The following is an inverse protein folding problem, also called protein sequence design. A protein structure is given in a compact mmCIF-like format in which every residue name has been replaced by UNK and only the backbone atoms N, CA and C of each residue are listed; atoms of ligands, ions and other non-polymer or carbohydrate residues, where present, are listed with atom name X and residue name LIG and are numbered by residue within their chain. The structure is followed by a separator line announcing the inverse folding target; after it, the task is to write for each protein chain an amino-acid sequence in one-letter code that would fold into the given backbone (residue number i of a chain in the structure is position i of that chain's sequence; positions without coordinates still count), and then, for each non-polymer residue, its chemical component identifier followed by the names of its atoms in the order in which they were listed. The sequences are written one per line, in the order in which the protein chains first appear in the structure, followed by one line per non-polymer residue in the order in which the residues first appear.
data_IF_650210025390
#
_entry.id   IF_650210025390
#
_cell.length_a   1.000
_cell.length_b   1.000
_cell.length_c   1.000
_cell.angle_alpha   90.00
_cell.angle_beta   90.00
_cell.angle_gamma   90.00
#
_symmetry.space_group_name_H-M   'P 1'
#
loop_
_entity.id
_entity.type
_entity.pdbx_description
1 polymer ?
#
# COMPACT_ATOMS: atom_id res chain seq x y z
N UNK A 1 24.38 -26.71 -2.81
CA UNK A 1 23.58 -26.36 -3.74
C UNK A 1 22.05 -27.26 -3.84
N UNK A 2 22.32 -28.50 -3.27
CA UNK A 2 20.79 -29.11 -2.92
C UNK A 2 19.49 -28.36 -2.07
N UNK A 3 20.67 -27.99 -0.78
CA UNK A 3 19.76 -27.04 0.20
C UNK A 3 18.71 -25.94 -0.51
N UNK A 4 20.08 -25.43 -1.52
CA UNK A 4 19.35 -23.55 -2.27
C UNK A 4 18.24 -24.44 -3.10
N UNK A 5 17.98 -25.85 -4.10
CA UNK A 5 17.09 -26.01 -5.18
C UNK A 5 15.96 -26.39 -4.17
N UNK A 6 16.15 -27.21 -2.69
CA UNK A 6 14.76 -27.16 -2.21
C UNK A 6 14.59 -25.75 -1.32
N UNK A 7 15.32 -24.76 -0.88
CA UNK A 7 14.43 -23.72 -0.92
C UNK A 7 13.73 -23.03 -2.37
N UNK A 8 14.58 -22.70 -3.28
CA UNK A 8 13.53 -22.84 -4.75
C UNK A 8 12.18 -23.39 -4.83
N UNK A 9 12.25 -24.76 -4.33
CA UNK A 9 10.74 -25.56 -4.60
C UNK A 9 9.92 -24.78 -3.71
N UNK A 10 10.58 -24.06 -2.84
CA UNK A 10 8.95 -23.23 -1.98
C UNK A 10 8.43 -22.42 -2.76
N UNK A 11 9.43 -21.67 -3.92
CA UNK A 11 8.66 -20.34 -4.47
C UNK A 11 8.25 -20.49 -5.23
N UNK A 12 8.07 -21.98 -6.16
CA UNK A 12 7.07 -22.48 -7.02
C UNK A 12 6.10 -23.43 -6.28
N UNK A 13 6.32 -24.09 -5.06
CA UNK A 13 4.81 -24.37 -4.46
C UNK A 13 3.55 -23.70 -4.20
N UNK A 14 2.16 -24.36 -4.23
CA UNK A 14 1.53 -23.51 -4.07
C UNK A 14 1.45 -22.67 -2.80
N UNK A 15 1.39 -22.70 -1.90
CA UNK A 15 2.22 -22.48 -0.30
C UNK A 15 2.45 -21.29 -0.76
N UNK A 16 3.10 -20.78 -1.54
CA UNK A 16 4.27 -19.43 -2.20
C UNK A 16 2.99 -18.52 -2.72
N UNK A 17 2.02 -19.12 -3.68
CA UNK A 17 0.75 -18.26 -4.06
C UNK A 17 -0.23 -17.50 -2.97
N UNK A 18 -0.47 -19.24 -1.99
CA UNK A 18 -1.77 -19.58 -0.80
C UNK A 18 -1.18 -17.86 0.21
N UNK A 19 -0.04 -18.30 0.43
CA UNK A 19 0.59 -17.08 1.58
C UNK A 19 1.23 -15.42 1.19
N UNK A 20 1.30 -15.06 -0.02
CA UNK A 20 1.75 -13.90 -0.21
C UNK A 20 0.08 -13.20 -1.29
N UNK A 21 -0.26 -12.41 -0.51
CA UNK A 21 -1.71 -12.16 -1.17
C UNK A 21 -1.27 -11.04 -2.13
N UNK A 22 -0.02 -10.61 -1.88
CA UNK A 22 0.47 -9.49 -3.11
C UNK A 22 0.92 -10.28 -4.37
N UNK A 23 0.85 -11.60 -4.82
CA UNK A 23 0.86 -11.93 -5.81
C UNK A 23 0.06 -12.40 -7.24
N UNK A 24 -1.18 -11.97 -6.35
CA UNK A 24 -2.62 -11.79 -7.57
C UNK A 24 -2.45 -10.63 -8.13
N UNK A 25 -2.48 -9.42 -7.28
CA UNK A 25 -2.15 -8.18 -7.89
C UNK A 25 -0.86 -8.11 -9.09
N UNK A 26 0.12 -8.69 -8.47
CA UNK A 26 1.36 -8.61 -9.81
C UNK A 26 0.95 -9.52 -10.90
N UNK A 27 0.50 -10.26 -10.53
CA UNK A 27 -0.15 -11.07 -11.96
C UNK A 27 -0.86 -9.99 -12.59
N UNK A 28 -1.83 -9.94 -11.99
CA UNK A 28 -3.21 -8.82 -12.59
C UNK A 28 -2.49 -7.75 -13.39
N UNK A 29 -1.79 -7.10 -12.74
CA UNK A 29 -0.91 -5.75 -13.47
C UNK A 29 0.41 -6.43 -14.18
N UNK A 30 0.71 -7.12 -14.08
CA UNK A 30 1.75 -7.86 -14.81
C UNK A 30 0.63 -8.50 -16.21
N UNK A 31 -0.35 -8.54 -16.27
CA UNK A 31 -1.27 -8.99 -17.77
C UNK A 31 -1.95 -7.64 -17.82
N UNK A 32 -1.90 -6.89 -17.31
CA UNK A 32 -2.57 -5.87 -18.18
C UNK A 32 -1.15 -4.86 -18.42
N UNK A 33 -0.19 -4.29 -18.18
CA UNK A 33 0.86 -4.47 -18.64
C UNK A 33 1.01 -5.22 -19.97
N UNK A 34 0.92 -6.78 -19.97
CA UNK A 34 1.55 -7.22 -21.15
C UNK A 34 0.15 -7.10 -22.11
N UNK A 35 -0.83 -6.51 -21.80
CA UNK A 35 -2.28 -6.05 -23.22
C UNK A 35 -2.14 -5.15 -23.09
N UNK A 36 -1.98 -3.96 -22.38
CA UNK A 36 -1.50 -2.19 -22.82
C UNK A 36 -0.23 -2.45 -23.77
N UNK A 37 0.45 -3.23 -24.07
CA UNK A 37 2.11 -3.54 -24.95
C UNK A 37 1.29 -4.33 -26.14
N UNK A 38 0.53 -5.26 -26.35
CA UNK A 38 -0.38 -5.46 -27.59
C UNK A 38 -1.16 -4.73 -28.20
N UNK A 39 -1.66 -3.68 -27.56
CA UNK A 39 -2.64 -2.45 -27.81
C UNK A 39 -2.10 -1.34 -27.54
N UNK A 40 -0.93 -0.77 -28.03
CA UNK A 40 -0.52 0.37 -28.22
C UNK A 40 -1.61 1.71 -28.40
N UNK A 41 -1.64 2.94 -27.11
CA UNK A 41 -2.39 3.61 -28.02
C UNK A 41 -2.25 3.97 -29.14
N UNK A 42 -3.38 5.00 -30.28
CA UNK A 42 -2.96 5.49 -31.43
C UNK A 42 -2.08 6.85 -30.83
N UNK A 43 -1.01 7.36 -31.32
CA UNK A 43 -0.72 8.35 -31.61
C UNK A 43 0.62 8.80 -30.53
N UNK A 44 1.32 7.24 -29.84
CA UNK A 44 2.06 7.70 -28.43
C UNK A 44 2.84 6.51 -29.05
N UNK A 45 4.02 6.60 -30.15
CA UNK A 45 4.61 5.07 -30.18
C UNK A 45 5.60 4.82 -29.35
N UNK A 46 5.59 4.08 -28.15
CA UNK A 46 6.67 3.87 -27.78
C UNK A 46 7.38 4.28 -26.33
N UNK A 47 6.55 5.21 -25.76
CA UNK A 47 6.67 5.64 -24.19
C UNK A 47 6.23 4.41 -23.15
N UNK A 48 7.45 4.80 -21.66
CA UNK A 48 7.18 4.10 -20.74
C UNK A 48 5.62 4.44 -20.16
N UNK A 49 5.18 6.07 -20.52
CA UNK A 49 3.75 6.11 -20.27
C UNK A 49 2.83 5.18 -20.34
N UNK A 50 2.98 4.24 -21.26
CA UNK A 50 1.47 3.53 -21.69
C UNK A 50 1.43 1.93 -20.60
N UNK A 51 2.66 1.64 -20.10
CA UNK A 51 2.72 0.75 -19.28
C UNK A 51 3.20 1.10 -17.81
N UNK A 52 3.98 2.22 -17.65
CA UNK A 52 4.61 2.57 -16.43
C UNK A 52 4.30 2.62 -15.11
N UNK A 53 2.95 2.80 -14.86
CA UNK A 53 1.77 2.62 -13.21
C UNK A 53 1.72 1.13 -13.35
N UNK A 54 0.90 0.85 -14.28
CA UNK A 54 1.02 -1.18 -14.09
C UNK A 54 1.95 -1.64 -13.92
N UNK A 55 2.89 -1.51 -14.92
CA UNK A 55 4.38 -2.31 -14.46
C UNK A 55 4.88 -1.84 -13.40
N UNK A 56 5.18 -0.41 -12.71
CA UNK A 56 5.42 -0.49 -11.32
C UNK A 56 5.19 -0.88 -10.34
N UNK A 57 3.53 -1.02 -10.25
CA UNK A 57 2.74 -2.04 -9.43
C UNK A 57 2.54 -3.12 -9.39
N UNK A 58 3.25 -4.11 -10.63
CA UNK A 58 3.46 -5.26 -10.81
C UNK A 58 4.58 -5.52 -9.96
N UNK A 59 5.75 -4.86 -10.09
CA UNK A 59 7.02 -4.40 -9.67
C UNK A 59 7.03 -5.12 -8.23
N UNK A 60 6.51 -3.46 -7.69
CA UNK A 60 6.34 -3.65 -6.49
C UNK A 60 5.60 -5.08 -5.47
N UNK A 61 4.44 -5.37 -5.74
CA UNK A 61 3.65 -6.15 -5.81
C UNK A 61 4.51 -7.77 -6.11
N UNK A 62 5.23 -8.32 -6.82
CA UNK A 62 5.88 -9.08 -7.10
C UNK A 62 7.36 -9.06 -6.06
N UNK A 63 7.67 -8.10 -5.25
CA UNK A 63 9.03 -7.79 -4.93
C UNK A 63 8.95 -8.09 -3.52
N UNK A 64 7.58 -7.50 -3.05
CA UNK A 64 6.72 -7.17 -1.82
C UNK A 64 6.47 -9.10 -1.56
N UNK A 65 6.49 -9.56 -2.29
CA UNK A 65 5.89 -11.29 -2.48
C UNK A 65 6.90 -12.26 -1.70
N UNK A 66 7.89 -11.60 -2.93
CA UNK A 66 9.35 -12.29 -2.65
C UNK A 66 10.06 -12.33 -1.13
N UNK A 67 10.04 -11.16 -0.92
CA UNK A 67 10.63 -10.24 0.53
C UNK A 67 9.79 -11.07 1.35
N UNK A 68 8.09 -11.14 1.23
CA UNK A 68 7.26 -11.87 2.45
C UNK A 68 7.80 -13.40 2.52
N UNK A 69 7.59 -13.93 1.52
CA UNK A 69 8.22 -15.12 1.77
C UNK A 69 9.48 -15.23 2.28
N UNK A 70 10.45 -14.82 1.39
CA UNK A 70 11.82 -14.70 2.46
C UNK A 70 11.97 -14.77 3.97
N UNK A 71 11.35 -13.36 4.32
CA UNK A 71 11.33 -12.91 6.00
C UNK A 71 10.37 -14.07 6.66
N UNK A 72 9.43 -14.65 5.90
CA UNK A 72 8.80 -15.60 6.95
C UNK A 72 9.29 -16.87 7.11
N UNK A 73 10.20 -17.78 6.71
CA UNK A 73 10.84 -18.55 6.14
C UNK A 73 11.90 -18.14 7.52
N UNK A 74 12.80 -16.80 7.19
CA UNK A 74 14.36 -16.26 8.24
C UNK A 74 13.44 -15.83 9.62
N UNK A 75 12.21 -15.99 10.22
CA UNK A 75 11.79 -15.35 11.10
C UNK A 75 11.06 -16.20 11.98
N UNK A 76 10.76 -18.05 11.17
CA UNK A 76 10.13 -18.75 12.07
C UNK A 76 11.06 -19.13 13.47
N UNK A 77 10.26 -19.46 14.16
CA UNK A 77 10.99 -19.76 15.84
C UNK A 77 11.88 -21.26 15.58
N UNK A 78 11.53 -21.57 14.67
CA UNK A 78 12.20 -23.11 14.24
C UNK A 78 13.65 -22.88 13.38
N UNK A 79 13.80 -21.95 12.90
CA UNK A 79 14.74 -20.96 11.75
C UNK A 79 16.24 -20.87 12.42
N UNK A 80 16.30 -20.40 13.78
CA UNK A 80 17.66 -21.17 14.40
C UNK A 80 18.38 -22.41 14.68
N UNK A 81 17.21 -22.94 14.74
CA UNK A 81 17.64 -24.49 14.76
C UNK A 81 18.46 -25.09 13.26
N UNK A 82 18.17 -24.56 12.33
CA UNK A 82 18.59 -25.21 10.84
C UNK A 82 19.33 -24.03 9.89
N UNK A 83 20.69 -23.67 10.36
CA UNK A 83 20.94 -22.56 9.83
C UNK A 83 21.42 -22.33 8.62
N UNK A 84 21.75 -23.77 8.26
CA UNK A 84 21.90 -24.64 6.70
C UNK A 84 21.07 -24.05 6.08
N UNK A 85 19.74 -24.05 6.29
CA UNK A 85 18.40 -23.72 5.30
C UNK A 85 18.21 -22.21 5.16
N UNK A 86 18.75 -21.52 6.45
CA UNK A 86 18.92 -19.89 6.84
C UNK A 86 19.81 -19.31 5.42
N UNK A 87 21.10 -19.96 5.62
CA UNK A 87 21.49 -18.97 4.37
C UNK A 87 20.95 -19.90 3.00
N UNK A 88 20.40 -21.43 2.54
CA UNK A 88 20.09 -21.20 1.53
C UNK A 88 19.02 -20.81 0.69
N UNK A 89 17.87 -20.26 1.79
CA UNK A 89 16.75 -19.60 1.23
C UNK A 89 17.26 -18.09 1.55
N UNK A 90 18.54 -17.73 1.71
CA UNK A 90 19.27 -16.51 1.27
C UNK A 90 19.39 -16.46 0.02
N UNK A 91 21.33 -17.61 -0.36
CA UNK A 91 21.09 -17.58 -1.81
C UNK A 91 18.92 -17.61 -2.82
N UNK A 92 18.48 -18.38 -2.26
CA UNK A 92 17.27 -18.62 -3.25
C UNK A 92 16.47 -17.12 -3.27
N UNK A 93 16.77 -16.26 -2.30
CA UNK A 93 15.56 -15.43 -2.62
C UNK A 93 16.69 -14.06 -3.61
N UNK A 94 18.00 -14.55 -3.68
CA UNK A 94 18.49 -13.60 -4.68
C UNK A 94 19.06 -14.35 -5.96
N UNK A 95 18.52 -15.16 -5.84
CA UNK A 95 18.15 -15.94 -7.73
C UNK A 95 16.92 -15.53 -8.03
N UNK A 96 15.86 -15.62 -6.88
CA UNK A 96 14.59 -15.02 -7.50
C UNK A 96 14.54 -13.79 -7.58
N UNK A 97 14.97 -12.80 -6.66
CA UNK A 97 15.18 -11.11 -7.03
C UNK A 97 15.95 -10.89 -8.91
N UNK A 98 17.07 -11.52 -8.98
CA UNK A 98 17.56 -11.51 -10.15
C UNK A 98 16.92 -12.04 -11.33
N UNK A 99 15.90 -13.36 -11.41
CA UNK A 99 14.99 -13.52 -12.31
C UNK A 99 13.74 -12.53 -12.10
N UNK A 100 13.17 -12.01 -11.14
CA UNK A 100 12.31 -11.56 -10.98
C UNK A 100 12.70 -10.04 -11.93
N UNK A 101 13.82 -9.13 -11.59
CA UNK A 101 14.38 -8.24 -12.63
C UNK A 101 14.37 -8.65 -13.97
N UNK A 102 14.61 -9.73 -14.27
CA UNK A 102 15.05 -10.00 -15.86
C UNK A 102 14.10 -10.20 -16.52
N UNK A 103 13.31 -10.86 -15.69
CA UNK A 103 11.52 -11.02 -16.34
C UNK A 103 10.83 -9.83 -16.49
N UNK A 104 10.99 -9.22 -15.44
CA UNK A 104 10.08 -7.36 -15.36
C UNK A 104 10.37 -6.61 -16.66
N UNK A 105 12.10 -6.29 -16.88
CA UNK A 105 12.85 -6.12 -17.74
C UNK A 105 12.38 -6.17 -19.21
N UNK A 106 11.90 -7.59 -19.52
CA UNK A 106 11.48 -7.90 -21.12
C UNK A 106 9.93 -6.93 -21.69
N UNK A 107 9.33 -6.40 -21.13
CA UNK A 107 8.70 -5.63 -21.46
C UNK A 107 8.84 -4.31 -21.76
N UNK A 108 10.21 -3.65 -21.21
CA UNK A 108 10.32 -2.49 -21.50
C UNK A 108 11.50 -2.36 -22.23
N UNK A 109 12.57 -3.48 -22.47
CA UNK A 109 13.57 -4.01 -23.27
C UNK A 109 12.80 -4.14 -24.44
N UNK A 110 11.89 -4.94 -25.16
CA UNK A 110 10.81 -5.34 -26.24
C UNK A 110 10.32 -3.91 -26.68
N UNK A 111 10.26 -2.66 -26.16
CA UNK A 111 10.33 -1.60 -26.56
C UNK A 111 11.61 -0.74 -26.74
N UNK A 112 12.87 -1.30 -26.91
CA UNK A 112 13.95 -0.59 -27.00
C UNK A 112 14.25 0.73 -26.28
N UNK A 113 13.91 0.26 -24.67
CA UNK A 113 14.50 0.93 -23.75
C UNK A 113 15.69 0.58 -23.39
N UNK A 114 16.32 1.15 -23.14
CA UNK A 114 18.01 0.87 -22.46
C UNK A 114 17.81 0.40 -21.20
N UNK A 115 18.23 -0.87 -21.51
CA UNK A 115 18.55 -2.09 -20.24
C UNK A 115 19.23 -1.53 -18.81
N UNK A 116 20.06 -0.50 -18.58
CA UNK A 116 20.35 0.02 -17.93
C UNK A 116 19.58 1.07 -17.01
N UNK A 117 18.91 1.88 -17.47
CA UNK A 117 17.70 2.31 -16.71
C UNK A 117 16.75 2.13 -16.58
N UNK A 118 16.81 0.81 -17.34
CA UNK A 118 14.97 -0.15 -17.02
C UNK A 118 15.60 -1.04 -15.52
N UNK A 119 16.75 -1.71 -15.50
CA UNK A 119 17.16 -2.04 -14.26
C UNK A 119 17.59 -1.11 -13.00
N UNK A 120 18.04 0.35 -13.47
CA UNK A 120 18.01 1.02 -12.71
C UNK A 120 17.09 1.57 -11.75
N UNK A 121 15.60 1.50 -12.62
CA UNK A 121 14.68 1.71 -12.31
C UNK A 121 13.53 0.70 -11.31
N UNK A 122 13.92 -0.68 -12.13
CA UNK A 122 13.67 -1.78 -11.17
C UNK A 122 14.34 -1.95 -9.65
N UNK A 123 15.41 -1.23 -9.83
CA UNK A 123 16.24 -1.97 -8.40
C UNK A 123 15.54 -0.79 -7.69
N UNK A 124 15.59 0.66 -8.15
CA UNK A 124 14.81 1.20 -6.79
C UNK A 124 13.14 0.65 -6.28
N UNK A 125 12.77 -0.39 -7.37
CA UNK A 125 11.41 -0.76 -6.75
C UNK A 125 11.34 -1.41 -5.30
N UNK A 126 13.28 -2.17 -6.11
CA UNK A 126 13.15 -3.74 -5.30
C UNK A 126 13.56 -2.57 -3.77
N UNK A 127 14.43 -1.82 -3.41
CA UNK A 127 14.85 -1.62 -2.49
C UNK A 127 13.87 -1.00 -1.86
N UNK A 128 12.50 -0.40 -2.05
CA UNK A 128 11.24 0.32 -1.90
C UNK A 128 10.82 -1.32 -1.00
N UNK A 129 10.64 -2.20 -2.02
CA UNK A 129 9.82 -3.59 -1.85
C UNK A 129 10.07 -3.99 -0.34
N UNK A 130 11.28 -4.17 -0.09
CA UNK A 130 12.52 -4.92 0.87
C UNK A 130 12.18 -4.24 1.98
N UNK A 131 11.73 -3.32 2.40
CA UNK A 131 11.70 -2.32 3.18
C UNK A 131 9.94 -1.83 3.59
N UNK A 132 9.26 -2.60 3.13
CA UNK A 132 7.59 -2.92 3.15
C UNK A 132 7.54 -3.82 4.67
N UNK A 133 8.58 -4.62 5.02
CA UNK A 133 8.62 -5.01 6.15
C UNK A 133 8.84 -4.45 7.32
N UNK A 134 8.11 -4.06 8.59
CA UNK A 134 8.44 -3.14 9.54
C UNK A 134 8.99 -4.04 10.51
N UNK A 135 8.47 -5.71 10.61
CA UNK A 135 8.89 -6.35 11.81
C UNK A 135 10.06 -7.33 11.72
N UNK A 136 10.67 -6.92 10.53
CA UNK A 136 11.98 -7.94 10.56
C UNK A 136 12.74 -7.57 11.57
N UNK A 137 14.00 -8.18 11.82
CA UNK A 137 15.68 -8.03 12.32
C UNK A 137 16.43 -7.15 11.22
N UNK A 138 16.31 -5.72 11.60
CA UNK A 138 17.31 -4.45 10.96
C UNK A 138 18.46 -4.52 11.45
N UNK A 139 19.57 -4.68 10.60
CA UNK A 139 20.65 -4.95 11.01
C UNK A 139 21.02 -2.96 11.12
N UNK A 140 20.64 -2.19 10.41
CA UNK A 140 20.65 -1.12 10.49
C UNK A 140 20.12 -0.19 11.94
N UNK A 141 21.23 0.81 12.16
CA UNK A 141 20.84 1.60 13.26
C UNK A 141 19.50 2.58 13.18
N UNK A 142 18.70 2.80 13.87
CA UNK A 142 17.08 3.45 13.98
C UNK A 142 17.51 4.75 13.45
N UNK A 143 18.37 5.84 13.83
CA UNK A 143 18.12 6.68 12.66
C UNK A 143 19.10 6.96 11.63
N UNK A 144 19.65 5.44 10.99
CA UNK A 144 19.91 6.18 9.65
C UNK A 144 18.89 5.07 8.74
N UNK A 145 17.86 4.37 9.84
CA UNK A 145 16.78 3.39 8.96
C UNK A 145 15.80 4.60 8.96
N UNK A 146 15.72 5.53 9.78
CA UNK A 146 14.68 6.66 9.43
C UNK A 146 14.98 7.41 7.97
N UNK A 147 16.01 7.91 7.95
CA UNK A 147 17.19 8.66 6.80
C UNK A 147 16.54 7.86 5.79
N UNK A 148 17.28 6.86 5.51
CA UNK A 148 16.52 5.46 4.25
C UNK A 148 15.34 5.44 3.96
N UNK A 149 14.62 5.19 5.03
CA UNK A 149 13.27 5.39 4.73
C UNK A 149 12.59 6.62 3.80
N UNK A 150 12.71 7.59 4.67
CA UNK A 150 12.42 8.97 3.66
C UNK A 150 13.20 9.21 2.92
N UNK A 151 14.30 8.83 2.45
CA UNK A 151 14.83 8.74 1.45
C UNK A 151 14.21 7.98 0.08
N UNK A 152 14.28 6.63 0.63
CA UNK A 152 13.89 5.59 -0.24
C UNK A 152 12.33 5.99 -0.59
N UNK A 153 11.39 6.46 0.18
CA UNK A 153 9.93 7.08 0.37
C UNK A 153 9.63 8.22 -0.67
N UNK A 154 10.58 9.06 -0.58
CA UNK A 154 10.71 10.30 -1.58
C UNK A 154 11.26 10.03 -3.11
N UNK A 155 12.05 8.83 -3.61
CA UNK A 155 11.90 8.18 -4.80
C UNK A 155 11.29 7.41 -5.12
N UNK A 156 10.42 6.68 -4.00
CA UNK A 156 9.33 5.58 -4.69
C UNK A 156 8.11 7.49 -5.45
N UNK A 157 7.71 7.93 -4.20
CA UNK A 157 6.94 9.15 -4.86
C UNK A 157 6.98 10.02 -6.14
N UNK A 158 8.50 9.93 -6.03
CA UNK A 158 9.54 11.05 -7.64
C UNK A 158 8.85 9.89 -8.43
N UNK A 159 9.51 8.29 -8.52
CA UNK A 159 9.14 7.86 -9.81
C UNK A 159 7.68 7.15 -9.90
N UNK A 160 6.54 7.35 -8.98
CA UNK A 160 5.62 7.32 -9.03
C UNK A 160 4.71 8.50 -10.23
N UNK A 161 5.76 9.09 -10.85
CA UNK A 161 5.35 9.59 -11.78
C UNK A 161 5.76 9.38 -13.43
N UNK A 162 4.80 9.13 -14.30
CA UNK A 162 5.20 8.52 -15.79
C UNK A 162 6.38 9.52 -15.83
N UNK A 163 6.97 10.68 -16.15
CA UNK A 163 7.61 11.51 -16.75
C UNK A 163 8.73 11.43 -15.73
N UNK A 164 8.88 11.22 -14.71
CA UNK A 164 10.28 10.64 -14.17
C UNK A 164 10.64 9.56 -14.16
N UNK A 165 10.24 8.37 -14.44
CA UNK A 165 10.26 7.26 -15.39
C UNK A 165 10.55 7.61 -16.64
N UNK A 166 10.21 8.57 -17.46
CA UNK A 166 10.37 8.68 -18.76
C UNK A 166 12.29 9.44 -19.10
N UNK A 167 12.02 10.71 -18.12
CA UNK A 167 13.57 11.26 -17.85
C UNK A 167 14.46 10.30 -17.28
N UNK A 168 14.32 9.68 -16.54
CA UNK A 168 15.35 8.47 -16.25
C UNK A 168 15.63 7.28 -17.47
N UNK A 169 14.89 6.85 -17.93
CA UNK A 169 14.83 6.24 -19.78
C UNK A 169 15.99 7.20 -20.60
N UNK A 170 15.77 8.37 -20.21
CA UNK A 170 16.32 9.29 -21.37
C UNK A 170 17.65 9.62 -20.89
N UNK A 171 18.36 9.26 -19.44
CA UNK A 171 19.26 9.60 -18.10
C UNK A 171 20.67 9.03 -19.22
N UNK A 172 21.78 9.88 -19.21
CA UNK A 172 23.07 9.09 -19.73
C UNK A 172 23.55 8.03 -18.69
N UNK A 173 23.97 7.13 -19.34
CA UNK A 173 24.31 5.65 -18.49
C UNK A 173 25.05 5.48 -17.52
N UNK A 174 25.97 6.47 -16.88
CA UNK A 174 26.08 7.19 -15.95
C UNK A 174 25.24 7.49 -14.32
N UNK A 175 24.19 8.08 -14.68
CA UNK A 175 23.20 7.91 -13.83
C UNK A 175 22.32 7.20 -13.43
N UNK A 176 21.74 5.96 -14.37
CA UNK A 176 21.76 4.51 -14.03
C UNK A 176 22.03 3.83 -13.65
N UNK A 177 23.53 3.50 -14.05
CA UNK A 177 25.01 2.86 -12.95
C UNK A 177 24.82 3.86 -11.54
N UNK A 178 24.42 4.84 -11.29
CA UNK A 178 24.91 5.50 -10.17
C UNK A 178 23.98 4.65 -9.16
N UNK A 179 22.82 5.07 -9.63
CA UNK A 179 21.17 4.38 -9.09
C UNK A 179 20.71 3.18 -8.79
N UNK A 180 21.85 2.49 -9.73
CA UNK A 180 21.82 0.55 -9.24
C UNK A 180 22.75 0.94 -8.56
N UNK A 181 24.01 1.36 -8.79
CA UNK A 181 25.17 1.11 -7.58
C UNK A 181 24.53 1.66 -5.90
N UNK A 182 23.17 2.43 -5.77
CA UNK A 182 23.05 2.98 -4.92
C UNK A 182 21.65 1.77 -4.32
N UNK A 183 20.99 1.91 -5.15
CA UNK A 183 19.95 1.09 -4.80
C UNK A 183 19.88 -0.39 -4.60
N UNK A 184 20.48 -1.34 -5.61
CA UNK A 184 20.88 -2.59 -5.21
C UNK A 184 21.45 -2.66 -3.97
N UNK A 185 22.94 -2.46 -3.80
CA UNK A 185 23.03 -2.41 -1.81
C UNK A 185 22.28 -1.99 -1.01
N UNK A 186 21.49 -1.28 -0.85
CA UNK A 186 20.31 -0.67 -0.27
C UNK A 186 19.84 -1.75 0.32
N UNK A 187 19.24 -2.81 -1.05
CA UNK A 187 17.83 -3.72 -1.06
C UNK A 187 18.80 -4.82 -0.31
N UNK A 188 20.13 -4.81 -0.44
CA UNK A 188 20.46 -6.47 -0.38
C UNK A 188 21.52 -5.88 1.36
N UNK A 189 21.20 -5.00 1.35
CA UNK A 189 21.35 -4.57 3.14
C UNK A 189 20.32 -4.70 3.90
N UNK A 190 19.01 -4.58 3.40
CA UNK A 190 17.97 -4.94 4.11
C UNK A 190 17.45 -6.77 4.00
N UNK A 191 18.00 -7.13 3.42
CA UNK A 191 17.75 -8.86 3.10
C UNK A 191 18.72 -9.21 4.21
N UNK A 192 20.03 -8.70 4.20
CA UNK A 192 21.10 -9.70 4.73
C UNK A 192 20.66 -9.59 6.47
N UNK A 193 20.42 -11.06 7.23
CA UNK A 193 19.96 -11.65 7.92
C UNK A 193 21.61 -12.35 9.07
N UNK A 194 21.72 -11.33 9.98
CA UNK A 194 22.33 -11.97 10.70
C UNK A 194 21.80 -13.16 11.98
N UNK A 195 22.01 -14.46 11.76
CA UNK A 195 21.55 -15.38 12.75
C UNK A 195 22.09 -15.75 13.92
N UNK A 196 23.27 -15.00 14.64
CA UNK A 196 24.29 -14.93 15.60
C UNK A 196 24.48 -13.51 15.96
N UNK A 197 23.13 -12.37 15.63
CA UNK A 197 23.49 -11.20 16.32
C UNK A 197 23.75 -11.50 18.17
N UNK A 198 25.04 -11.87 18.16
CA UNK A 198 25.69 -11.85 19.90
C UNK A 198 24.99 -11.11 20.90
N UNK A 199 24.30 -11.98 21.67
CA UNK A 199 23.58 -11.63 22.67
C UNK A 199 24.54 -10.07 23.70
N UNK A 200 25.69 -9.96 23.25
CA UNK A 200 27.20 -9.27 23.18
C UNK A 200 27.11 -7.65 22.84
N UNK A 201 26.77 -7.64 21.01
CA UNK A 201 26.81 -6.74 20.29
C UNK A 201 25.24 -6.35 20.93
N UNK A 202 23.97 -6.99 20.93
CA UNK A 202 23.32 -5.86 21.22
C UNK A 202 23.75 -5.39 22.60
N UNK A 203 24.08 -4.33 22.60
CA UNK A 203 24.34 -3.33 23.57
C UNK A 203 23.21 -3.82 24.51
N UNK A 204 23.53 -3.39 25.97
CA UNK A 204 22.49 -4.64 26.44
C UNK A 204 20.71 -4.38 26.56
N UNK A 205 20.83 -6.12 26.81
CA UNK A 205 18.86 -6.34 26.53
C UNK A 205 18.81 -5.25 27.81
N UNK A 206 18.46 -4.55 27.67
CA UNK A 206 17.37 -3.22 27.95
C UNK A 206 16.04 -3.64 28.05
N UNK A 207 15.92 -4.89 28.81
CA UNK A 207 14.68 -4.80 29.69
C UNK A 207 14.10 -3.71 29.80
N UNK A 208 13.16 -3.32 28.79
CA UNK A 208 11.92 -2.07 29.06
C UNK A 208 12.83 -1.08 30.12
N UNK A 209 14.18 -0.83 29.71
CA UNK A 209 14.51 1.37 30.30
C UNK A 209 14.26 1.58 29.13
N UNK A 210 12.97 1.87 28.94
CA UNK A 210 11.95 3.27 27.99
C UNK A 210 13.69 3.93 27.22
N UNK A 211 13.59 4.60 26.50
CA UNK A 211 14.52 5.74 26.26
C UNK A 211 14.45 6.68 27.22
N UNK A 212 15.23 7.14 27.59
CA UNK A 212 15.25 8.23 28.97
C UNK A 212 15.11 9.40 27.78
N UNK A 213 14.29 9.10 26.91
CA UNK A 213 13.71 10.73 26.42
C UNK A 213 13.08 11.26 27.34
N UNK A 214 13.47 12.06 28.19
CA UNK A 214 12.89 12.47 29.55
C UNK A 214 11.36 12.61 29.29
N UNK A 215 10.79 12.15 30.12
CA UNK A 215 9.23 12.35 30.64
C UNK A 215 8.91 13.52 29.23
N UNK A 216 8.13 12.69 27.84
CA UNK A 216 7.42 13.73 27.01
C UNK A 216 6.67 14.60 27.98
N UNK A 217 7.34 16.10 27.30
CA UNK A 217 6.42 16.89 28.27
C UNK A 217 5.44 16.98 28.29
N UNK A 218 4.89 17.42 29.40
CA UNK A 218 3.48 17.43 29.88
C UNK A 218 2.32 17.79 29.17
N UNK A 219 2.88 18.41 27.83
CA UNK A 219 2.44 18.91 26.56
C UNK A 219 2.46 17.70 25.52
N UNK A 220 3.00 17.37 24.88
CA UNK A 220 3.63 16.11 24.21
C UNK A 220 2.60 15.22 24.40
N UNK A 221 2.12 14.70 25.85
CA UNK A 221 1.24 13.74 26.17
C UNK A 221 -0.36 13.81 26.31
N UNK A 222 -0.06 15.08 26.53
CA UNK A 222 -1.62 16.00 26.33
C UNK A 222 -1.83 15.67 24.92
N UNK A 223 -1.40 16.64 23.96
CA UNK A 223 -1.45 16.39 22.36
C UNK A 223 -1.64 15.17 21.78
N UNK A 224 -0.53 14.01 22.33
CA UNK A 224 -1.29 12.73 22.11
C UNK A 224 -2.12 12.14 22.32
N UNK A 225 -2.70 12.64 23.96
CA UNK A 225 -4.05 12.02 24.06
C UNK A 225 -4.97 12.87 23.53
N UNK A 226 -5.13 14.00 23.26
CA UNK A 226 -5.89 14.79 22.43
C UNK A 226 -6.08 13.95 20.72
N UNK A 227 -4.90 13.68 20.43
CA UNK A 227 -4.86 13.43 19.08
C UNK A 227 -5.28 11.75 18.87
N UNK A 228 -5.20 10.98 19.76
CA UNK A 228 -5.84 9.99 19.84
C UNK A 228 -7.26 9.31 20.26
N UNK A 229 -7.74 10.72 20.82
CA UNK A 229 -9.31 10.74 20.93
C UNK A 229 -9.99 9.80 20.13
N UNK A 230 -10.71 8.34 20.60
CA UNK A 230 -11.38 8.21 19.89
C UNK A 230 -13.15 8.34 20.31
N UNK A 231 -13.97 8.43 19.52
CA UNK A 231 -15.59 8.20 20.28
C UNK A 231 -15.76 7.03 20.36
N UNK A 232 -16.25 6.68 22.22
CA UNK A 232 -16.57 5.87 22.75
C UNK A 232 -17.28 4.75 22.36
N UNK A 233 -18.28 4.71 20.95
CA UNK A 233 -18.89 3.66 20.48
C UNK A 233 -17.94 3.03 19.30
N UNK A 234 -16.51 3.42 19.35
CA UNK A 234 -15.67 2.76 18.76
C UNK A 234 -14.43 2.47 19.66
N UNK A 235 -14.60 2.44 21.22
CA UNK A 235 -13.47 2.15 21.82
C UNK A 235 -13.81 0.53 22.34
N UNK A 236 -15.07 0.02 22.56
CA UNK A 236 -15.61 -0.99 23.44
C UNK A 236 -15.95 -2.58 22.90
N UNK A 237 -14.86 -2.78 21.88
CA UNK A 237 -15.01 -4.20 21.34
C UNK A 237 -13.62 -5.10 20.91
N UNK A 238 -12.89 -5.81 21.48
CA UNK A 238 -12.01 -7.18 21.25
C UNK A 238 -12.08 -7.16 19.39
N UNK A 239 -11.52 -6.21 18.95
CA UNK A 239 -11.78 -6.57 17.47
C UNK A 239 -9.85 -6.82 16.79
N UNK A 240 -10.22 -7.07 15.69
CA UNK A 240 -8.98 -7.42 14.84
C UNK A 240 -7.97 -6.06 14.90
N UNK A 241 -6.98 -5.83 14.90
CA UNK A 241 -5.77 -4.59 14.94
C UNK A 241 -5.63 -4.04 13.62
N UNK A 242 -6.75 -4.75 12.43
CA UNK A 242 -6.81 -3.82 11.20
C UNK A 242 -8.08 -2.81 11.04
N UNK A 243 -9.19 -3.45 12.56
CA UNK A 243 -10.14 -2.82 13.22
C UNK A 243 -10.28 -1.52 14.05
N UNK A 244 -8.82 -1.43 14.50
CA UNK A 244 -8.27 -0.47 15.20
C UNK A 244 -8.47 1.04 14.56
N UNK A 245 -9.26 1.60 15.00
CA UNK A 245 -9.35 2.93 14.45
C UNK A 245 -8.12 3.83 14.54
N UNK A 246 -7.70 4.58 13.62
CA UNK A 246 -7.10 5.99 13.93
C UNK A 246 -7.92 6.68 14.03
N UNK A 247 -7.41 7.79 15.38
CA UNK A 247 -8.44 8.87 16.01
C UNK A 247 -8.74 9.67 15.28
N UNK A 248 -10.06 10.16 15.08
CA UNK A 248 -10.36 11.07 13.95
C UNK A 248 -9.70 12.82 13.88
N UNK A 249 -9.15 12.85 14.99
CA UNK A 249 -7.93 13.93 14.98
C UNK A 249 -6.49 13.84 14.43
N UNK A 250 -6.06 12.59 14.79
CA UNK A 250 -4.97 11.93 14.45
C UNK A 250 -5.20 11.81 12.43
N UNK A 251 -6.04 11.47 12.17
CA UNK A 251 -6.55 11.04 10.59
C UNK A 251 -6.60 12.58 9.91
N UNK A 252 -7.18 13.63 10.68
CA UNK A 252 -7.29 14.54 10.05
C UNK A 252 -5.71 15.57 9.65
N UNK A 253 -4.80 15.73 10.60
CA UNK A 253 -3.43 15.82 11.45
C UNK A 253 -2.49 15.13 10.29
N UNK A 254 -2.69 13.69 9.56
CA UNK A 254 -2.33 12.88 8.97
C UNK A 254 -2.58 13.20 7.50
N UNK A 255 -3.66 13.64 7.22
CA UNK A 255 -4.09 14.14 5.72
C UNK A 255 -3.70 15.25 5.37
N UNK A 256 -3.57 15.91 6.34
CA UNK A 256 -2.82 17.76 6.38
C UNK A 256 -1.47 17.29 6.07
N UNK A 257 -0.78 16.30 7.14
CA UNK A 257 0.80 15.81 6.62
C UNK A 257 0.89 15.85 5.36
N UNK A 258 0.43 14.50 4.65
CA UNK A 258 0.01 14.04 3.75
C UNK A 258 0.02 14.66 2.31
N UNK A 259 -1.10 15.85 2.40
CA UNK A 259 -1.03 16.84 1.63
C UNK A 259 0.22 17.87 1.45
N UNK A 260 0.85 18.38 2.66
CA UNK A 260 1.98 19.53 2.25
C UNK A 260 3.04 18.57 1.94
N UNK A 261 3.16 17.30 2.32
CA UNK A 261 4.41 16.62 2.20
C UNK A 261 4.30 15.81 0.38
N UNK A 262 3.27 15.63 0.26
CA UNK A 262 2.74 15.31 -1.37
C UNK A 262 3.24 16.83 -1.89
N UNK A 263 2.55 17.87 -2.05
CA UNK A 263 2.59 18.98 -2.40
C UNK A 263 4.00 19.84 -2.47
N UNK A 264 4.97 19.33 -1.72
CA UNK A 264 6.23 19.68 -1.71
C UNK A 264 7.03 18.81 -2.44
N UNK A 265 6.81 17.98 -2.45
CA UNK A 265 7.07 17.15 -3.64
C UNK A 265 6.85 17.19 -4.69
N UNK A 266 5.87 17.16 -5.44
CA UNK A 266 5.29 17.00 -6.65
C UNK A 266 5.82 18.36 -6.94
N UNK A 267 5.86 19.69 -6.21
CA UNK A 267 6.48 20.79 -6.54
C UNK A 267 8.18 20.60 -6.64
N UNK A 268 8.75 20.41 -5.70
CA UNK A 268 10.41 20.06 -6.01
C UNK A 268 10.53 18.90 -7.16
N UNK A 269 9.76 17.80 -7.67
CA UNK A 269 9.95 16.92 -8.77
C UNK A 269 9.27 17.71 -9.84
N UNK A 270 8.62 18.95 -10.33
CA UNK A 270 8.02 19.79 -10.88
C UNK A 270 9.30 20.92 -11.64
N UNK A 271 9.68 21.16 -10.51
CA UNK A 271 10.98 21.97 -10.42
C UNK A 271 12.24 21.46 -11.20
N UNK A 272 12.71 20.38 -10.38
CA UNK A 272 13.79 19.71 -10.74
C UNK A 272 13.76 19.04 -12.37
N UNK A 273 12.48 18.61 -12.59
CA UNK A 273 11.61 18.33 -14.35
C UNK A 273 11.90 19.43 -15.30
N UNK A 274 11.56 20.47 -14.78
CA UNK A 274 11.60 21.43 -16.07
C UNK A 274 12.83 22.62 -16.31
N UNK A 275 13.23 22.32 -14.83
CA UNK A 275 14.43 23.56 -14.65
C UNK A 275 14.12 25.13 -14.20
N UNK A 276 12.90 25.04 -13.97
CA UNK A 276 12.17 25.85 -13.48
C UNK A 276 11.55 26.52 -12.34
N UNK A 277 11.73 27.81 -11.72
CA UNK A 277 10.83 28.36 -10.79
C UNK A 277 9.55 27.59 -10.23
N UNK A 278 8.76 26.83 -9.10
CA UNK A 278 7.48 26.72 -9.44
C UNK A 278 7.21 27.92 -9.10
N UNK A 279 5.56 28.42 -10.10
CA UNK A 279 4.59 29.06 -10.09
C UNK A 279 3.68 28.70 -8.73
N UNK A 280 3.38 29.90 -8.42
CA UNK A 280 1.75 29.75 -7.91
C UNK A 280 1.07 28.52 -8.61
N UNK A 281 0.38 28.92 -9.38
CA UNK A 281 0.08 28.15 -9.82
C UNK A 281 0.13 26.85 -10.35
N UNK A 282 1.48 26.19 -10.22
CA UNK A 282 2.31 24.87 -9.85
C UNK A 282 1.93 24.46 -8.73
N UNK A 283 1.96 25.42 -7.80
CA UNK A 283 1.43 25.17 -6.33
C UNK A 283 0.01 24.58 -6.10
N UNK A 284 -0.64 25.66 -6.70
CA UNK A 284 -2.50 24.78 -6.91
C UNK A 284 -2.42 23.46 -7.76
N UNK A 285 -1.91 23.24 -8.59
CA UNK A 285 -1.98 22.23 -9.38
C UNK A 285 -1.61 20.95 -9.06
N UNK A 286 0.00 21.12 -8.10
CA UNK A 286 -0.15 19.56 -7.48
C UNK A 286 -0.68 19.50 -6.28
N UNK A 287 -0.89 20.57 -5.21
CA UNK A 287 -2.01 20.36 -4.25
C UNK A 287 -3.38 19.80 -4.65
N UNK A 288 -3.96 20.22 -5.48
CA UNK A 288 -4.98 19.17 -6.07
C UNK A 288 -4.80 17.85 -6.57
N UNK A 289 -3.85 17.57 -7.23
CA UNK A 289 -3.09 16.20 -7.42
C UNK A 289 -2.63 15.29 -6.06
N UNK A 290 -2.50 16.11 -5.37
CA UNK A 290 -1.89 15.68 -4.03
C UNK A 290 -3.68 14.92 -3.41
N UNK A 291 -4.65 15.64 -3.56
CA UNK A 291 -5.52 15.48 -3.02
C UNK A 291 -5.90 14.49 -3.00
N UNK A 292 -5.79 13.71 -4.04
CA UNK A 292 -6.62 12.56 -4.22
C UNK A 292 -5.57 11.56 -3.88
N UNK A 293 -4.19 11.87 -3.65
CA UNK A 293 -3.63 10.41 -3.10
C UNK A 293 -3.70 10.54 -1.40
N UNK A 294 -4.47 11.61 -0.98
CA UNK A 294 -4.42 11.72 0.49
C UNK A 294 -5.72 10.74 0.84
N UNK A 295 -6.66 10.86 -0.29
CA UNK A 295 -7.93 10.19 0.01
C UNK A 295 -7.89 8.82 -0.16
N UNK A 296 -7.00 8.43 -1.49
CA UNK A 296 -6.54 7.09 -1.72
C UNK A 296 -5.80 6.27 -0.63
N UNK A 297 -4.45 7.05 0.02
CA UNK A 297 -4.20 6.55 1.22
C UNK A 297 -4.59 6.39 2.37
N UNK A 298 -5.71 7.32 2.50
CA UNK A 298 -6.68 7.11 3.86
C UNK A 298 -8.23 6.28 3.82
N UNK A 299 -8.28 6.10 2.52
CA UNK A 299 -8.93 5.07 2.32
C UNK A 299 -8.73 3.31 2.02
N UNK A 300 -7.00 3.58 2.08
CA UNK A 300 -6.91 2.02 1.43
C UNK A 300 -6.60 1.16 2.57
N UNK A 301 -6.21 1.51 3.82
CA UNK A 301 -6.37 1.16 5.26
C UNK A 301 -7.78 0.22 5.78
N UNK A 302 -8.56 1.39 5.25
CA UNK A 302 -10.19 0.82 5.41
C UNK A 302 -10.47 -0.91 5.38
N UNK A 303 -10.25 -1.78 4.23
CA UNK A 303 -10.69 -2.64 4.23
C UNK A 303 -9.60 -3.84 4.98
N UNK A 304 -7.90 -3.31 5.19
CA UNK A 304 -7.33 -3.96 5.90
C UNK A 304 -7.45 -5.41 6.88
N UNK A 305 -8.79 -5.00 7.92
CA UNK A 305 -8.80 -5.88 8.92
C UNK A 305 -9.60 -7.48 8.03
N UNK A 306 -9.94 -7.19 7.02
CA UNK A 306 -10.34 -8.40 5.95
C UNK A 306 -9.16 -9.15 5.25
N UNK A 307 -8.18 -8.60 4.88
CA UNK A 307 -6.47 -9.54 5.07
C UNK A 307 -6.08 -10.11 6.03
N UNK A 308 -5.94 -9.43 7.10
CA UNK A 308 -6.20 -10.16 8.66
C UNK A 308 -6.60 -11.06 9.13
N UNK A 309 -6.55 -12.00 8.95
CA UNK A 309 -7.95 -13.01 9.43
C UNK A 309 -7.35 -14.04 10.44
N UNK A 310 -5.94 -14.05 10.83
CA UNK A 310 -5.05 -15.16 11.41
C UNK A 310 -6.17 -15.15 13.08
N UNK A 311 -6.05 -14.22 13.44
CA UNK A 311 -6.75 -13.40 14.89
C UNK A 311 -8.01 -13.91 15.02
N UNK A 312 -8.84 -13.95 13.84
CA UNK A 312 -10.30 -14.33 14.30
C UNK A 312 -10.89 -15.29 15.00
N UNK A 313 -10.48 -17.10 14.95
CA UNK A 313 -11.10 -17.89 15.95
C UNK A 313 -10.89 -17.20 17.53
N UNK A 314 -10.00 -16.83 17.82
CA UNK A 314 -9.28 -16.30 18.97
C UNK A 314 -10.06 -15.62 19.22
N UNK A 315 -10.62 -14.37 18.79
CA UNK A 315 -11.33 -13.31 19.03
C UNK A 315 -12.70 -13.88 19.00
N UNK A 316 -12.95 -14.45 18.05
CA UNK A 316 -14.43 -15.36 18.10
C UNK A 316 -14.12 -16.67 19.66
N UNK A 317 -13.96 -17.13 19.81
CA UNK A 317 -13.51 -17.80 21.13
C UNK A 317 -13.81 -17.25 22.67
N UNK A 318 -13.15 -16.10 22.40
CA UNK A 318 -12.53 -15.45 23.74
C UNK A 318 -13.20 -13.85 24.06
N UNK A 319 -14.10 -13.68 22.66
CA UNK A 319 -14.85 -12.83 22.38
C UNK A 319 -16.63 -12.72 22.92
N UNK A 320 -17.33 -11.96 23.52
CA UNK A 320 -18.50 -11.74 23.73
C UNK A 320 -19.20 -12.33 22.67
N UNK A 321 -18.88 -13.55 21.41
CA UNK A 321 -19.50 -13.51 20.22
C UNK A 321 -20.13 -15.34 20.30
N UNK A 322 -21.59 -15.34 20.51
CA UNK A 322 -21.94 -16.42 20.73
C UNK A 322 -22.00 -17.95 18.97
N UNK A 323 -21.68 -16.79 18.13
CA UNK A 323 -21.98 -17.46 17.22
C UNK A 323 -21.18 -16.44 15.78
N UNK A 324 -20.51 -17.51 14.75
CA UNK A 324 -20.05 -17.21 13.50
C UNK A 324 -20.42 -16.00 13.29
N UNK A 325 -21.82 -16.22 12.86
CA UNK A 325 -22.63 -14.87 11.90
C UNK A 325 -22.63 -13.49 13.17
N UNK A 326 -23.00 -14.03 14.17
CA UNK A 326 -22.80 -12.50 15.03
C UNK A 326 -21.20 -11.87 15.70
N UNK A 327 -20.42 -12.62 15.13
CA UNK A 327 -19.28 -11.96 14.93
C UNK A 327 -18.52 -11.75 13.82
N UNK A 328 -19.40 -12.15 12.32
CA UNK A 328 -19.37 -11.61 11.06
C UNK A 328 -20.04 -10.15 11.09
N UNK A 329 -21.10 -10.58 11.76
CA UNK A 329 -22.29 -8.86 11.84
C UNK A 329 -21.39 -7.97 12.32
N UNK A 330 -21.10 -8.14 13.72
CA UNK A 330 -20.39 -7.51 14.47
C UNK A 330 -19.12 -6.26 13.76
N UNK A 331 -18.10 -7.32 13.09
CA UNK A 331 -17.01 -6.84 11.88
C UNK A 331 -17.56 -5.83 11.08
N UNK A 332 -18.64 -6.20 10.60
CA UNK A 332 -19.56 -5.66 9.57
C UNK A 332 -19.56 -4.82 9.83
N UNK A 333 -20.36 -4.33 11.23
CA UNK A 333 -20.83 -2.55 12.29
C UNK A 333 -19.93 -2.17 12.21
N UNK A 334 -18.99 -2.51 12.73
CA UNK A 334 -17.48 -1.75 13.18
C UNK A 334 -16.87 -1.61 12.19
N UNK A 335 -17.53 -1.60 10.71
CA UNK A 335 -16.69 -1.45 9.31
C UNK A 335 -17.63 -0.43 9.03
N UNK A 336 -18.54 -0.47 8.73
CA UNK A 336 -19.42 0.49 8.63
C UNK A 336 -19.68 2.09 9.29
N UNK A 337 -19.20 1.56 10.43
CA UNK A 337 -19.06 2.99 11.42
C UNK A 337 -18.03 3.58 11.11
N UNK A 338 -16.50 2.64 10.78
CA UNK A 338 -15.27 3.22 10.49
C UNK A 338 -14.93 3.63 9.20
N UNK A 339 -15.71 3.27 8.26
CA UNK A 339 -16.14 3.66 6.65
C UNK A 339 -16.74 5.11 6.49
N UNK A 340 -17.54 5.41 7.28
CA UNK A 340 -18.61 6.45 7.33
C UNK A 340 -17.95 7.53 8.31
N UNK A 341 -17.31 7.18 9.57
CA UNK A 341 -16.25 8.39 9.86
C UNK A 341 -15.12 8.72 8.97
N UNK A 342 -14.60 7.76 9.04
CA UNK A 342 -13.08 7.97 7.74
C UNK A 342 -13.79 8.76 6.80
N UNK A 343 -14.80 8.39 5.71
CA UNK A 343 -15.14 8.92 4.82
C UNK A 343 -15.85 10.00 5.26
N UNK A 344 -16.47 10.60 5.93
CA UNK A 344 -16.76 12.17 6.14
C UNK A 344 -15.38 12.82 6.71
N UNK A 345 -14.24 12.45 7.19
CA UNK A 345 -13.54 13.24 7.76
C UNK A 345 -12.60 13.56 6.76
N UNK A 346 -12.42 12.65 5.59
CA UNK A 346 -11.27 12.75 4.88
C UNK A 346 -12.19 13.41 3.33
N UNK A 347 -13.25 13.47 3.06
CA UNK A 347 -14.23 13.47 2.19
C UNK A 347 -14.42 15.30 2.66
N UNK A 348 -14.33 15.92 3.57
CA UNK A 348 -14.75 16.88 4.18
C UNK A 348 -13.27 17.62 4.24
N UNK A 349 -12.18 17.06 4.76
CA UNK A 349 -10.69 17.57 4.75
C UNK A 349 -10.10 17.95 2.79
N UNK A 350 -10.73 17.35 1.88
CA UNK A 350 -9.85 17.25 0.59
C UNK A 350 -11.11 18.24 0.08
N UNK A 351 -12.57 18.62 0.25
CA UNK A 351 -13.58 19.09 -0.21
C UNK A 351 -13.10 20.77 0.14
N UNK A 352 -12.65 20.74 1.85
CA UNK A 352 -12.41 22.66 2.48
C UNK A 352 -11.11 22.48 1.38
N UNK A 353 -9.91 21.64 1.86
CA UNK A 353 -8.85 22.53 0.74
C UNK A 353 -8.65 22.30 -0.55
N UNK A 354 -10.17 21.76 -1.50
CA UNK A 354 -10.35 22.01 -2.82
C UNK A 354 -10.27 23.61 -2.62
N UNK A 355 -11.52 23.97 -1.77
CA UNK A 355 -12.10 24.90 -1.89
C UNK A 355 -11.47 26.10 -1.34
N UNK A 356 -10.41 26.20 -0.95
CA UNK A 356 -9.41 26.94 -0.13
C UNK A 356 -8.03 27.11 -1.03
N UNK A 357 -8.18 26.45 -1.42
CA UNK A 357 -6.84 26.18 -3.00
C UNK A 357 -7.56 26.99 -4.35
N UNK A 358 -8.69 27.15 -4.31
CA UNK A 358 -9.21 27.53 -5.07
C UNK A 358 -9.44 26.77 -6.04
N UNK A 359 -9.36 25.56 -6.18
CA UNK A 359 -9.81 24.78 -7.57
C UNK A 359 -10.81 24.48 -8.03
N UNK A 360 -11.81 24.80 -6.43
CA UNK A 360 -13.64 24.21 -7.02
C UNK A 360 -13.69 25.86 -6.48
N UNK A 361 -15.05 26.16 -6.95
CA UNK A 361 -15.87 26.94 -6.15
C UNK A 361 -16.86 26.22 -5.00
N UNK A 362 -16.86 27.10 -3.83
CA UNK A 362 -17.00 26.68 -2.50
C UNK A 362 -18.52 25.69 -2.53
N UNK A 363 -19.53 26.17 -3.06
CA UNK A 363 -20.77 25.73 -3.40
C UNK A 363 -20.55 24.08 -3.72
N UNK A 364 -19.95 23.97 -5.05
CA UNK A 364 -19.23 22.74 -5.74
C UNK A 364 -18.42 21.93 -4.65
N UNK A 365 -17.78 22.81 -4.10
CA UNK A 365 -16.57 21.99 -2.85
C UNK A 365 -17.87 21.36 -2.20
N UNK A 366 -18.84 22.00 -1.41
CA UNK A 366 -19.55 21.83 -0.42
C UNK A 366 -20.85 20.40 -0.66
N UNK A 367 -20.67 20.81 -2.07
CA UNK A 367 -21.66 19.65 -2.98
C UNK A 367 -20.64 17.93 -2.98
N UNK A 368 -19.17 18.17 -3.21
CA UNK A 368 -18.22 17.41 -3.49
C UNK A 368 -18.45 16.90 -2.46
N UNK A 369 -18.17 17.24 -1.19
CA UNK A 369 -17.74 16.42 0.39
C UNK A 369 -18.67 15.01 0.05
N UNK A 370 -20.17 15.22 0.33
CA UNK A 370 -21.07 14.12 0.46
C UNK A 370 -20.57 12.88 -0.40
N UNK A 371 -20.52 13.69 -2.38
CA UNK A 371 -20.93 12.68 -2.83
C UNK A 371 -19.42 12.18 -2.96
N UNK A 372 -18.26 12.29 -2.33
CA UNK A 372 -16.25 12.25 -2.29
C UNK A 372 -16.82 11.23 -0.93
N UNK A 373 -17.66 11.09 0.39
CA UNK A 373 -17.64 10.44 1.39
C UNK A 373 -18.65 9.24 0.80
N UNK A 374 -19.93 9.12 -0.30
CA UNK A 374 -20.54 8.06 -0.36
C UNK A 374 -19.23 6.89 -1.23
N UNK A 375 -18.50 7.64 -2.04
CA UNK A 375 -17.78 6.72 -2.58
C UNK A 375 -16.66 6.10 -2.18
N UNK A 376 -15.85 6.94 -1.17
CA UNK A 376 -15.14 6.45 0.12
C UNK A 376 -16.00 5.10 0.47
N UNK A 377 -16.75 5.41 1.12
CA UNK A 377 -17.80 4.66 1.70
C UNK A 377 -17.51 3.19 0.95
N UNK A 378 -18.57 3.18 -0.07
CA UNK A 378 -18.83 2.14 -1.32
C UNK A 378 -17.26 1.49 -1.39
N UNK A 379 -16.40 2.27 -2.04
CA UNK A 379 -15.00 2.00 -2.43
C UNK A 379 -14.27 0.81 -1.33
N UNK A 380 -14.68 1.08 0.42
CA UNK A 380 -14.27 0.64 1.45
C UNK A 380 -14.69 -0.90 1.40
N UNK A 381 -15.94 -1.45 0.72
CA UNK A 381 -16.67 -2.68 0.67
C UNK A 381 -16.19 -3.48 -0.21
N UNK A 382 -15.65 -2.52 -1.46
CA UNK A 382 -15.41 -3.41 -2.73
C UNK A 382 -15.14 -4.78 -2.60
N UNK A 383 -13.65 -4.99 -1.34
CA UNK A 383 -13.68 -6.27 -1.24
C UNK A 383 -14.18 -7.05 -0.59
N UNK A 384 -15.38 -7.04 -0.14
CA UNK A 384 -16.53 -7.66 0.27
C UNK A 384 -17.03 -8.84 -0.65
N UNK A 385 -16.44 -8.39 -2.25
CA UNK A 385 -16.71 -8.88 -3.45
C UNK A 385 -16.70 -10.86 -3.70
N UNK A 386 -15.28 -10.26 -3.02
CA UNK A 386 -14.83 -11.82 -2.97
C UNK A 386 -15.01 -12.89 -1.87
N UNK A 387 -15.80 -11.99 -0.88
CA UNK A 387 -16.25 -13.24 0.21
C UNK A 387 -17.78 -13.67 -0.04
N UNK A 388 -18.18 -13.78 -1.27
CA UNK A 388 -19.14 -13.58 -1.45
C UNK A 388 -19.41 -15.90 -2.39
N UNK A 389 -17.99 -15.62 -2.64
CA UNK A 389 -17.72 -17.09 -3.80
C UNK A 389 -16.55 -17.64 -2.72
N UNK A 390 -16.64 -18.75 -2.12
CA UNK A 390 -15.59 -19.70 -1.10
C UNK A 390 -14.51 -19.39 -2.80
N UNK A 391 -14.29 -19.57 -4.12
CA UNK A 391 -13.43 -19.49 -4.89
C UNK A 391 -12.52 -18.39 -4.78
N UNK A 392 -13.54 -17.14 -4.63
CA UNK A 392 -13.09 -15.86 -4.30
C UNK A 392 -12.18 -15.49 -3.18
N UNK A 393 -12.57 -16.15 -1.86
CA UNK A 393 -12.61 -15.62 -0.60
C UNK A 393 -11.20 -15.85 -0.37
N UNK A 394 -9.98 -15.23 -1.07
CA UNK A 394 -8.99 -15.24 -1.10
C UNK A 394 -8.06 -14.04 -0.84
N UNK A 395 -7.19 -13.70 0.09
CA UNK A 395 -6.42 -12.69 0.60
C UNK A 395 -5.85 -12.16 -0.41
N UNK A 396 -5.50 -12.41 -1.20
CA UNK A 396 -4.98 -11.92 -2.70
C UNK A 396 -6.05 -10.99 -3.79
N UNK A 397 -7.31 -11.63 -3.43
CA UNK A 397 -8.40 -11.21 -4.32
C UNK A 397 -8.79 -9.92 -3.67
N UNK A 398 -9.17 -10.27 -2.27
CA UNK A 398 -9.32 -8.96 -1.58
C UNK A 398 -8.34 -7.59 -1.67
N UNK A 399 -7.02 -7.87 -2.06
CA UNK A 399 -5.97 -6.74 -1.89
C UNK A 399 -5.97 -6.25 -2.97
N UNK A 400 -6.49 -7.22 -4.09
CA UNK A 400 -6.44 -6.65 -5.75
C UNK A 400 -7.76 -6.15 -5.49
N UNK A 401 -8.74 -6.42 -5.30
CA UNK A 401 -10.39 -5.50 -5.33
C UNK A 401 -9.73 -4.15 -4.37
N UNK A 402 -9.32 -4.17 -2.88
CA UNK A 402 -9.01 -2.85 -2.40
C UNK A 402 -8.18 -1.61 -2.68
N UNK A 403 -7.20 -2.36 -3.84
CA UNK A 403 -6.42 -1.65 -5.16
C UNK A 403 -7.19 -0.94 -5.78
N UNK A 404 -7.97 -1.50 -6.56
CA UNK A 404 -8.80 -0.94 -7.34
C UNK A 404 -9.77 0.00 -6.89
N UNK A 405 -10.44 -0.58 -5.50
CA UNK A 405 -11.22 0.98 -5.17
C UNK A 405 -10.46 1.64 -4.51
N UNK A 406 -9.46 1.29 -4.15
CA UNK A 406 -8.55 2.89 -3.49
C UNK A 406 -7.85 3.02 -4.11
N UNK A 407 -6.54 2.93 -5.10
CA UNK A 407 -6.11 3.43 -6.28
C UNK A 407 -6.75 3.79 -7.69
N UNK A 408 -7.27 2.99 -8.22
CA UNK A 408 -8.24 3.25 -9.16
C UNK A 408 -9.60 4.27 -9.03
N UNK A 409 -10.42 3.64 -8.47
CA UNK A 409 -11.96 4.53 -8.18
C UNK A 409 -11.47 5.82 -7.34
N UNK A 410 -10.97 5.86 -5.83
CA UNK A 410 -10.50 7.41 -5.82
C UNK A 410 -9.79 8.22 -6.20
N UNK A 411 -8.98 7.91 -6.42
CA UNK A 411 -7.92 8.37 -7.19
C UNK A 411 -8.67 9.32 -8.95
N UNK A 412 -9.25 8.41 -9.63
CA UNK A 412 -9.89 9.35 -10.80
C UNK A 412 -11.03 10.10 -10.39
N UNK A 413 -11.89 9.45 -9.96
CA UNK A 413 -13.42 10.11 -9.10
C UNK A 413 -12.47 11.49 -8.36
N UNK A 414 -11.63 11.46 -7.67
CA UNK A 414 -11.12 13.12 -6.98
C UNK A 414 -10.59 13.24 -8.09
N UNK A 415 -10.11 13.47 -9.21
CA UNK A 415 -9.90 13.74 -10.47
C UNK A 415 -11.19 14.69 -11.30
N UNK A 416 -11.95 13.66 -11.15
CA UNK A 416 -13.46 14.08 -12.04
C UNK A 416 -13.79 15.00 -10.83
N UNK A 417 -13.79 15.26 -9.77
CA UNK A 417 -14.46 16.12 -8.94
C UNK A 417 -13.91 17.42 -8.51
N UNK A 418 -12.51 17.73 -8.76
CA UNK A 418 -11.81 18.82 -8.76
C UNK A 418 -10.96 19.56 -10.13
N UNK A 419 -11.10 18.67 -11.07
CA UNK A 419 -10.02 19.40 -12.17
C UNK A 419 -11.26 20.37 -13.28
N UNK A 420 -11.46 21.52 -12.28
CA UNK A 420 -12.10 22.46 -12.48
C UNK A 420 -13.61 22.88 -13.05
N UNK A 421 -13.60 21.62 -14.39
CA UNK A 421 -14.71 21.43 -14.93
C UNK A 421 -16.03 21.17 -14.38
N UNK A 422 -16.98 20.86 -14.74
CA UNK A 422 -18.50 20.41 -14.23
C UNK A 422 -18.47 19.46 -15.07
N UNK A 423 -18.45 18.24 -13.81
CA UNK A 423 -18.93 16.57 -13.96
C UNK A 423 -19.68 16.33 -14.90
N UNK A 424 -19.93 15.55 -15.40
CA UNK A 424 -21.53 14.70 -16.08
C UNK A 424 -21.93 14.73 -15.01
N UNK A 425 -23.33 14.76 -14.85
CA UNK A 425 -24.19 14.42 -13.75
C UNK A 425 -24.25 12.91 -13.14
N UNK A 426 -24.59 11.94 -14.19
CA UNK A 426 -24.17 10.54 -13.60
C UNK A 426 -22.70 9.91 -12.67
N UNK A 427 -21.53 11.12 -13.41
CA UNK A 427 -20.21 10.80 -12.85
C UNK A 427 -20.75 11.31 -11.05
N UNK A 428 -21.30 12.66 -11.58
CA UNK A 428 -20.87 13.25 -9.70
C UNK A 428 -21.86 12.94 -8.99
N UNK A 429 -23.14 12.16 -9.67
CA UNK A 429 -24.54 11.71 -8.83
C UNK A 429 -24.91 10.47 -8.42
N UNK A 430 -24.65 9.98 -9.89
CA UNK A 430 -24.49 8.82 -10.15
C UNK A 430 -24.25 7.37 -9.77
N UNK A 431 -23.08 7.79 -9.50
CA UNK A 431 -21.75 7.01 -8.67
C UNK A 431 -21.61 7.01 -7.26
N UNK A 432 -21.62 8.27 -6.59
CA UNK A 432 -22.25 8.42 -5.34
C UNK A 432 -23.22 7.21 -4.71
N UNK A 433 -24.87 7.59 -5.58
CA UNK A 433 -25.62 6.83 -5.38
C UNK A 433 -25.44 5.23 -5.52
N UNK A 434 -24.44 4.79 -6.64
CA UNK A 434 -24.58 3.85 -6.70
C UNK A 434 -23.54 2.96 -5.45
N UNK A 435 -22.71 3.62 -5.51
CA UNK A 435 -21.47 3.58 -4.22
C UNK A 435 -22.38 3.51 -2.61
N UNK A 436 -23.14 4.00 -2.42
CA UNK A 436 -24.25 3.85 -1.05
C UNK A 436 -24.81 2.65 -1.47
N UNK A 437 -25.46 2.35 -2.31
CA UNK A 437 -26.32 1.14 -2.68
C UNK A 437 -25.33 0.05 -2.63
N UNK A 438 -24.20 -0.24 -3.05
CA UNK A 438 -23.30 -1.17 -2.99
C UNK A 438 -23.34 -1.49 -1.72
N UNK A 439 -22.31 -0.51 -0.95
CA UNK A 439 -21.88 -0.53 0.26
C UNK A 439 -23.52 -1.44 1.44
N UNK A 440 -24.45 -0.57 1.37
CA UNK A 440 -25.75 -1.53 1.80
C UNK A 440 -25.88 -2.52 1.41
N UNK A 441 -25.88 -3.21 -0.08
CA UNK A 441 -25.71 -4.31 -0.22
C UNK A 441 -25.10 -5.56 0.44
N UNK A 442 -23.74 -4.85 -0.08
CA UNK A 442 -22.45 -5.75 1.01
C UNK A 442 -22.59 -5.94 2.44
N UNK A 443 -22.79 -4.77 2.87
CA UNK A 443 -23.06 -4.80 4.41
C UNK A 443 -24.75 -5.63 5.14
N UNK A 444 -25.06 -6.40 3.72
CA UNK A 444 -26.78 -7.10 4.02
C UNK A 444 -25.80 -8.27 4.27
N UNK A 445 -25.00 -8.54 2.93
CA UNK A 445 -25.30 -10.03 2.04
C UNK A 445 -23.62 -10.64 2.63
N UNK A 446 -22.63 -9.99 2.62
CA UNK A 446 -21.45 -10.23 3.09
C UNK A 446 -21.01 -11.13 4.27
N UNK A 447 -21.90 -10.11 5.76
CA UNK A 447 -21.45 -10.69 6.55
C UNK A 447 -22.29 -12.42 6.86
N UNK A 448 -23.35 -12.73 5.99
CA UNK A 448 -23.81 -14.01 6.05
C UNK A 448 -22.85 -15.15 5.32
N UNK A 449 -22.34 -14.34 3.81
CA UNK A 449 -21.42 -14.78 3.21
C UNK A 449 -20.00 -15.53 4.04
N UNK A 450 -19.67 -14.42 4.68
CA UNK A 450 -18.09 -14.18 5.28
C UNK A 450 -19.09 -15.70 6.58
N UNK A 451 -19.94 -15.76 7.40
CA UNK A 451 -20.44 -16.77 8.41
C UNK A 451 -20.23 -18.17 8.03
N UNK A 452 -20.67 -17.99 6.67
CA UNK A 452 -20.62 -19.91 6.24
C UNK A 452 -19.39 -20.32 5.49
N UNK A 453 -18.24 -19.08 5.57
CA UNK A 453 -16.89 -19.31 4.90
C UNK A 453 -16.50 -20.28 6.05
N UNK A 454 -15.96 -21.06 5.70
CA UNK A 454 -14.69 -21.64 6.86
C UNK A 454 -13.48 -20.36 7.07
N UNK A 455 -13.20 -20.58 8.16
CA UNK A 455 -12.29 -19.59 8.94
C UNK A 455 -11.86 -20.05 10.08
N UNK A 456 -10.35 -20.35 10.32
CA UNK A 456 -9.38 -20.07 9.86
C UNK A 456 -8.84 -21.42 8.54
N UNK A 457 -9.52 -22.47 8.74
CA UNK A 457 -9.15 -23.96 8.00
C UNK A 457 -9.85 -23.02 6.64
N UNK A 458 -8.28 -23.23 5.96
CA UNK A 458 -8.68 -22.88 3.94
C UNK A 458 -9.06 -23.53 3.48
N UNK A 459 -10.05 -23.07 2.61
CA UNK A 459 -11.07 -23.70 1.82
C UNK A 459 -10.18 -25.22 1.09
N UNK A 460 -10.54 -26.13 0.75
CA UNK A 460 -9.67 -27.53 0.61
C UNK A 460 -9.15 -27.37 -0.64
N UNK A 461 -7.80 -27.77 -1.03
CA UNK A 461 -6.83 -27.76 -1.90
C UNK A 461 -7.60 -28.03 -3.17
N UNK A 462 -7.49 -27.69 -3.83
CA UNK A 462 -8.04 -28.35 -5.77
C UNK A 462 -7.51 -28.95 -5.98
#
# INVERSE_FOLDING_TARGET
MMDTLHALRLYVSPVFIRENPSLIPAAAYGAITAFSLHHPRPGHPGSLHDIGIMWWLAQQALFTGLCCQYWRQVRSPLSPMVPRLIGAEYRAIHLMLALALGLLAVPAIVRGLPLLNVLALESLNLALSTGSDLTGPKVLRPRLRKARTAIVFGLFALFMLPAMQDRLMQAPWFVALALLAVALPAALVELHHDPFAHPGEQGPARSAAGPDGGPPRATVRALARVLMWQPPALRAMPLPNGLATGAPLGLFVQSALILMASTVLMLLVNGLSTLRVPTPQDGREAATMALGQVVMLGAAVLPSWMLSRRDWPFLLSLGPFGARADFARALYRAHAGRAIMAGIILSLFAALAAGLIGTVPPLRALAAWPALAAVIIGGSYLPSLAVLSPVTNRPGVMLLLSMLGSMAGLQLYTGVLFNGRLPPPLLYWGLPVAAIAFALLMARLAPRALARADWPIEPPAL
#
